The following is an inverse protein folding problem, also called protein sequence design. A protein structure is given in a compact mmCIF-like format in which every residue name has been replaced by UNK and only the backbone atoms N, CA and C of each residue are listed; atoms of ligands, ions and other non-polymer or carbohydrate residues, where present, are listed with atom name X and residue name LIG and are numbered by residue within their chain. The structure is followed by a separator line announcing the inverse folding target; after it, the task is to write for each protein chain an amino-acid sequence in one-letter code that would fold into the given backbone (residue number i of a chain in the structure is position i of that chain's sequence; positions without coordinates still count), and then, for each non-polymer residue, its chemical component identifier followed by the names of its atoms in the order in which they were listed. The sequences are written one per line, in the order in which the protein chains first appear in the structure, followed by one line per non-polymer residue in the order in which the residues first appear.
data_IF_039815483332
#
_entry.id   IF_039815483332
#
_cell.length_a   1.000
_cell.length_b   1.000
_cell.length_c   1.000
_cell.angle_alpha   90.00
_cell.angle_beta   90.00
_cell.angle_gamma   90.00
#
_symmetry.space_group_name_H-M   'P 1'
#
loop_
_entity.id
_entity.type
_entity.pdbx_description
1 polymer ?
#
# COMPACT_ATOMS: atom_id res chain seq x y z
N UNK A 1 -18.05 -29.86 18.52
CA UNK A 1 -16.90 -28.52 18.15
C UNK A 1 -15.97 -29.02 17.28
N UNK A 2 -15.55 -28.96 15.88
CA UNK A 2 -14.94 -29.28 14.85
C UNK A 2 -13.76 -28.46 15.63
N UNK A 3 -12.64 -28.98 16.51
CA UNK A 3 -11.52 -28.19 16.54
C UNK A 3 -10.74 -28.32 15.58
N UNK A 4 -10.66 -26.88 14.82
CA UNK A 4 -9.34 -26.07 13.83
C UNK A 4 -7.86 -26.51 13.81
N UNK A 5 -7.56 -27.80 13.03
CA UNK A 5 -6.50 -28.06 13.08
C UNK A 5 -5.77 -26.97 12.74
N UNK A 6 -4.56 -26.84 13.31
CA UNK A 6 -3.48 -25.42 13.20
C UNK A 6 -2.95 -25.85 12.27
N UNK A 7 -2.89 -24.25 11.21
CA UNK A 7 -2.11 -24.67 10.13
C UNK A 7 -0.45 -24.97 10.17
N UNK A 8 0.32 -25.85 9.12
CA UNK A 8 1.77 -25.57 9.45
C UNK A 8 2.43 -24.50 8.94
N UNK A 9 3.52 -24.24 9.20
CA UNK A 9 4.35 -23.15 8.83
C UNK A 9 4.43 -22.92 7.02
N UNK A 10 4.44 -24.16 6.54
CA UNK A 10 4.17 -24.22 4.85
C UNK A 10 2.45 -23.92 4.77
N UNK A 11 2.13 -24.11 4.95
CA UNK A 11 0.51 -23.86 4.71
C UNK A 11 -0.03 -22.16 5.17
N UNK A 12 1.02 -22.08 6.08
CA UNK A 12 0.73 -20.55 6.40
C UNK A 12 1.51 -20.10 5.48
N UNK A 13 2.72 -20.07 4.98
CA UNK A 13 3.40 -19.44 4.37
C UNK A 13 2.93 -19.38 2.17
N UNK A 14 1.77 -20.05 2.00
CA UNK A 14 1.47 -20.69 1.08
C UNK A 14 0.44 -19.73 0.81
N UNK A 15 -0.70 -19.75 2.06
CA UNK A 15 -1.85 -18.83 2.23
C UNK A 15 -1.24 -17.36 2.56
N UNK A 16 -0.60 -17.01 2.78
CA UNK A 16 0.42 -15.77 2.68
C UNK A 16 1.08 -15.23 1.35
N UNK A 17 1.45 -16.01 0.47
CA UNK A 17 1.59 -15.87 -0.59
C UNK A 17 0.84 -15.58 -1.57
N UNK A 18 -0.46 -16.46 -1.55
CA UNK A 18 -1.39 -16.29 -2.53
C UNK A 18 -2.29 -14.96 -2.24
N UNK A 19 -2.22 -14.37 -1.23
CA UNK A 19 -2.72 -13.28 -0.93
C UNK A 19 -2.14 -11.63 -1.35
N UNK A 20 -0.53 -12.30 -1.30
CA UNK A 20 0.20 -10.75 -2.18
C UNK A 20 0.46 -11.71 -3.84
N UNK A 21 0.00 -12.19 -3.92
CA UNK A 21 -0.16 -13.14 -5.69
C UNK A 21 -1.22 -12.31 -6.30
N UNK A 22 -2.45 -12.39 -5.42
CA UNK A 22 -3.53 -11.57 -5.53
C UNK A 22 -3.72 -10.19 -5.21
N UNK A 23 -2.91 -9.98 -4.69
CA UNK A 23 -2.58 -7.86 -4.70
C UNK A 23 -2.18 -7.59 -6.17
N UNK A 24 -0.98 -8.14 -6.57
CA UNK A 24 -0.22 -8.23 -7.42
C UNK A 24 -1.56 -7.96 -8.71
N UNK A 25 -1.98 -9.38 -8.90
CA UNK A 25 -3.13 -9.54 -10.01
C UNK A 25 -4.08 -8.50 -10.23
N UNK A 26 -4.72 -8.39 -9.03
CA UNK A 26 -5.72 -6.74 -9.02
C UNK A 26 -4.91 -5.66 -9.70
N UNK A 27 -3.79 -5.77 -8.91
CA UNK A 27 -2.75 -4.20 -9.45
C UNK A 27 -2.84 -4.26 -10.70
N UNK A 28 -2.98 -5.86 -11.56
CA UNK A 28 -2.80 -5.73 -13.24
C UNK A 28 -3.80 -5.57 -13.82
N UNK A 29 -5.14 -5.99 -13.04
CA UNK A 29 -5.95 -5.99 -13.45
C UNK A 29 -6.37 -4.37 -13.42
N UNK A 30 -6.69 -3.55 -12.45
CA UNK A 30 -6.84 -2.05 -12.07
C UNK A 30 -6.21 -1.39 -13.13
N UNK A 31 -4.39 -1.38 -13.45
CA UNK A 31 -3.78 -0.92 -14.88
C UNK A 31 -4.90 -0.99 -16.12
N UNK A 32 -5.11 -2.33 -16.35
CA UNK A 32 -5.70 -2.40 -17.17
C UNK A 32 -7.30 -1.95 -17.54
N UNK A 33 -7.48 -1.45 -16.44
CA UNK A 33 -9.43 -0.69 -16.33
C UNK A 33 -10.22 -1.59 -16.64
N UNK A 34 -9.70 -2.91 -16.06
CA UNK A 34 -10.67 -4.00 -15.97
C UNK A 34 -10.80 -3.86 -14.48
N UNK A 35 -10.44 -3.79 -13.12
CA UNK A 35 -10.84 -2.67 -11.91
C UNK A 35 -10.70 -1.53 -11.94
N UNK A 36 -11.93 -0.92 -11.40
CA UNK A 36 -12.17 0.53 -11.08
C UNK A 36 -11.65 1.09 -10.24
N UNK A 37 -11.31 0.46 -9.07
CA UNK A 37 -10.75 0.86 -7.79
C UNK A 37 -10.74 -0.20 -7.15
N UNK A 38 -9.22 -0.29 -5.94
CA UNK A 38 -9.28 -1.43 -4.70
C UNK A 38 -8.40 -0.44 -3.79
N UNK A 39 -9.40 -1.16 -2.10
CA UNK A 39 -8.30 -0.30 -1.27
C UNK A 39 -7.78 -2.05 -0.76
N UNK A 40 -6.84 -1.28 -0.38
CA UNK A 40 -5.45 -2.34 0.30
C UNK A 40 -4.94 -2.21 1.86
N UNK A 41 -5.71 -3.04 2.82
CA UNK A 41 -5.48 -2.48 4.22
C UNK A 41 -4.57 -3.48 4.62
N UNK A 42 -4.20 -3.28 5.63
CA UNK A 42 -3.24 -3.90 6.41
C UNK A 42 -2.12 -3.01 7.35
N UNK A 43 -1.57 -3.91 8.43
CA UNK A 43 -0.67 -3.32 8.77
C UNK A 43 0.83 -2.80 8.53
N UNK A 44 1.12 -1.89 9.34
CA UNK A 44 2.25 -1.13 8.38
C UNK A 44 3.28 -2.28 7.89
N UNK A 45 4.07 -2.06 7.04
CA UNK A 45 5.77 -2.95 7.11
C UNK A 45 5.47 -4.31 6.75
N UNK A 46 4.60 -4.83 5.89
CA UNK A 46 3.94 -6.15 5.41
C UNK A 46 4.07 -5.82 3.72
N UNK A 47 4.34 -4.98 3.47
CA UNK A 47 4.44 -4.99 1.97
C UNK A 47 3.81 -4.49 1.11
N UNK A 48 2.64 -3.73 1.37
CA UNK A 48 1.69 -3.54 0.30
C UNK A 48 2.04 -2.61 -0.60
N UNK A 49 2.79 -1.66 -0.16
CA UNK A 49 3.14 -0.24 -1.62
C UNK A 49 4.30 -1.36 -2.33
N UNK A 50 4.83 -2.20 -1.61
CA UNK A 50 5.88 -2.79 -2.50
C UNK A 50 5.57 -3.39 -3.99
N UNK A 51 4.39 -4.49 -3.10
CA UNK A 51 3.41 -5.42 -4.16
C UNK A 51 2.80 -4.45 -5.51
N UNK A 52 2.09 -2.89 -4.97
CA UNK A 52 1.95 -2.71 -5.91
C UNK A 52 3.09 -1.67 -7.12
N UNK A 53 3.92 -1.14 -5.99
CA UNK A 53 4.81 -0.10 -6.78
C UNK A 53 5.71 -1.31 -7.73
N UNK A 54 6.00 -2.50 -7.64
CA UNK A 54 6.45 -3.81 -8.20
C UNK A 54 5.94 -3.76 -9.75
N UNK A 55 4.77 -3.73 -9.52
CA UNK A 55 3.83 -4.13 -11.03
C UNK A 55 3.84 -3.02 -11.37
N UNK A 56 3.58 -1.71 -11.06
CA UNK A 56 3.12 -0.43 -11.84
C UNK A 56 5.07 -0.05 -12.58
N UNK A 57 5.80 -0.32 -11.69
CA UNK A 57 7.13 0.22 -12.39
C UNK A 57 7.57 -0.95 -13.40
N UNK A 58 7.53 -2.13 -13.90
CA UNK A 58 7.61 -2.83 -14.41
C UNK A 58 7.24 -2.35 -15.97
N UNK A 59 6.16 -2.10 -15.83
CA UNK A 59 5.39 -0.83 -16.69
C UNK A 59 6.08 0.63 -17.26
N UNK A 60 6.09 0.92 -16.22
CA UNK A 60 7.34 2.29 -16.24
C UNK A 60 8.45 2.30 -17.29
N UNK A 61 9.08 1.19 -16.65
CA UNK A 61 10.28 0.63 -17.43
C UNK A 61 9.94 0.71 -18.97
N UNK A 62 8.94 0.03 -19.12
CA UNK A 62 8.07 -0.49 -20.66
C UNK A 62 7.78 0.84 -21.15
N UNK A 63 7.23 1.98 -21.02
CA UNK A 63 6.50 2.94 -21.19
C UNK A 63 7.53 3.98 -21.86
N UNK A 64 8.79 3.91 -20.54
CA UNK A 64 10.06 4.87 -20.67
C UNK A 64 10.89 4.37 -22.04
N UNK A 65 10.86 2.59 -22.13
CA UNK A 65 11.50 2.30 -23.47
C UNK A 65 10.57 2.75 -25.07
N UNK A 66 9.38 3.01 -24.87
CA UNK A 66 8.62 3.43 -25.83
C UNK A 66 8.21 4.82 -26.21
N UNK A 67 9.16 5.86 -25.28
CA UNK A 67 8.87 7.44 -25.31
C UNK A 67 7.70 7.61 -25.06
N UNK A 68 7.27 6.81 -24.14
CA UNK A 68 5.30 6.95 -23.69
C UNK A 68 5.49 7.72 -21.96
N UNK A 69 4.41 8.50 -22.00
CA UNK A 69 4.35 8.89 -20.73
C UNK A 69 3.99 7.80 -19.46
N UNK A 70 4.18 7.91 -18.51
CA UNK A 70 4.16 7.16 -17.06
C UNK A 70 2.63 7.37 -16.84
N UNK A 71 1.88 6.16 -16.94
CA UNK A 71 0.14 6.35 -16.98
C UNK A 71 -0.37 5.92 -15.45
N UNK A 72 0.76 6.11 -14.95
CA UNK A 72 0.17 6.10 -13.07
C UNK A 72 1.23 6.96 -12.33
N UNK A 73 0.80 7.34 -11.35
CA UNK A 73 1.25 8.76 -10.06
C UNK A 73 1.35 7.72 -8.85
N UNK A 74 1.86 7.52 -7.83
CA UNK A 74 2.14 7.19 -6.48
C UNK A 74 1.97 8.96 -5.86
N UNK A 75 0.87 9.12 -4.96
CA UNK A 75 0.56 10.06 -3.82
C UNK A 75 1.04 9.39 -2.52
N UNK A 76 2.15 9.95 -1.76
CA UNK A 76 1.91 9.89 -0.41
C UNK A 76 1.68 11.33 0.10
N UNK A 77 1.34 11.40 1.50
CA UNK A 77 0.88 11.76 2.62
C UNK A 77 -0.17 13.13 2.76
N UNK A 78 -0.38 14.09 2.94
CA UNK A 78 -1.39 14.66 3.01
C UNK A 78 -1.93 15.34 1.75
N UNK A 79 -3.09 15.42 1.32
CA UNK A 79 -4.08 15.86 0.10
C UNK A 79 -5.18 16.80 0.96
N UNK A 80 -5.45 17.87 0.03
CA UNK A 80 -7.16 18.81 0.34
C UNK A 80 -7.86 17.81 -0.81
N UNK A 81 -9.09 18.68 -0.43
CA UNK A 81 -10.47 18.03 -1.73
C UNK A 81 -9.99 18.45 -2.14
N UNK A 82 -9.35 19.91 -2.69
CA UNK A 82 -8.77 20.94 -4.34
C UNK A 82 -7.89 19.67 -4.92
N UNK A 83 -6.85 19.05 -4.08
CA UNK A 83 -5.67 18.61 -4.59
C UNK A 83 -6.08 17.51 -5.38
N UNK A 84 -6.85 16.59 -4.16
CA UNK A 84 -7.38 15.46 -5.10
C UNK A 84 -8.67 15.77 -6.02
N UNK A 85 -9.00 17.11 -6.33
CA UNK A 85 -9.26 17.01 -7.83
C UNK A 85 -8.92 17.06 -8.95
N UNK A 86 -7.74 17.98 -8.69
CA UNK A 86 -6.69 18.46 -9.38
C UNK A 86 -6.22 16.99 -10.11
N UNK A 87 -5.49 16.33 -9.16
CA UNK A 87 -4.81 14.96 -9.06
C UNK A 87 -5.72 13.86 -10.30
N UNK A 88 -6.88 13.93 -9.94
CA UNK A 88 -8.01 13.08 -10.75
C UNK A 88 -8.35 13.49 -11.66
N UNK A 89 -8.27 15.16 -12.14
CA UNK A 89 -8.19 15.97 -13.69
C UNK A 89 -7.28 15.42 -14.43
N UNK A 90 -5.61 15.39 -13.76
CA UNK A 90 -4.44 14.77 -14.24
C UNK A 90 -4.99 13.60 -14.73
N UNK A 91 -5.53 12.87 -14.23
CA UNK A 91 -5.37 11.00 -14.71
C UNK A 91 -6.66 10.88 -14.94
N UNK A 92 -7.53 11.91 -15.30
CA UNK A 92 -9.02 11.01 -15.52
C UNK A 92 -9.02 10.26 -17.14
N UNK A 93 -8.18 10.64 -17.82
CA UNK A 93 -8.34 9.35 -18.91
C UNK A 93 -7.95 7.87 -18.71
N UNK A 94 -8.47 7.06 -19.33
CA UNK A 94 -8.69 5.36 -20.08
C UNK A 94 -7.26 4.86 -19.36
N UNK A 95 -6.96 3.80 -18.20
CA UNK A 95 -5.85 3.12 -18.47
C UNK A 95 -4.82 4.42 -17.26
N UNK A 96 -5.40 5.31 -16.86
CA UNK A 96 -4.46 5.67 -15.93
C UNK A 96 -4.63 5.18 -14.71
N UNK A 97 -3.92 5.57 -13.17
CA UNK A 97 -3.83 5.14 -12.35
C UNK A 97 -3.52 6.02 -11.30
N UNK A 98 -4.20 5.95 -10.40
CA UNK A 98 -3.66 7.01 -9.34
C UNK A 98 -3.76 6.49 -7.97
N UNK A 99 -2.61 6.09 -7.45
CA UNK A 99 -2.29 5.38 -5.98
C UNK A 99 -2.04 6.55 -5.01
N UNK A 100 -3.09 6.12 -4.13
CA UNK A 100 -2.96 6.74 -2.47
C UNK A 100 -2.25 5.80 -1.95
N UNK A 101 -1.27 6.17 -1.38
CA UNK A 101 -0.22 5.38 -0.37
C UNK A 101 -0.15 6.29 0.87
N UNK A 102 -0.81 5.84 1.93
CA UNK A 102 -0.81 6.29 3.24
C UNK A 102 -1.40 7.56 3.29
N UNK A 103 -1.88 8.10 1.91
CA UNK A 103 -2.93 9.23 2.49
C UNK A 103 -4.03 9.31 2.53
N UNK A 104 -3.71 8.80 4.05
CA UNK A 104 -5.53 8.83 4.74
C UNK A 104 -6.23 10.32 5.23
N UNK A 105 -5.79 11.24 4.66
CA UNK A 105 -6.40 12.35 4.48
C UNK A 105 -7.63 12.62 3.98
N UNK A 106 -7.63 12.11 2.81
CA UNK A 106 -8.84 11.53 1.96
C UNK A 106 -10.10 11.25 2.07
N UNK A 107 -9.76 10.43 3.62
CA UNK A 107 -10.83 9.50 4.28
C UNK A 107 -10.94 9.96 5.41
N UNK A 108 -10.37 11.22 5.72
CA UNK A 108 -10.23 11.88 7.03
C UNK A 108 -11.98 13.48 6.48
N UNK A 109 -11.30 13.92 5.25
CA UNK A 109 -12.27 14.73 4.72
C UNK A 109 -13.77 14.39 4.10
N UNK A 110 -14.82 15.16 4.56
CA UNK A 110 -16.05 14.48 4.10
C UNK A 110 -16.30 15.25 2.11
N UNK A 111 -15.59 16.51 2.07
CA UNK A 111 -15.72 16.78 0.75
C UNK A 111 -14.89 15.76 -0.27
N UNK A 112 -13.59 15.28 0.02
CA UNK A 112 -12.96 14.36 -0.74
C UNK A 112 -13.54 13.41 -0.96
N UNK A 113 -14.30 12.57 0.40
CA UNK A 113 -14.84 11.53 0.31
C UNK A 113 -16.49 11.49 -0.86
N UNK A 114 -16.64 12.53 -0.91
CA UNK A 114 -17.66 12.80 -2.07
C UNK A 114 -17.73 12.36 -3.36
N UNK A 115 -15.64 13.53 -3.65
CA UNK A 115 -15.31 13.93 -4.96
C UNK A 115 -15.21 12.26 -5.32
N UNK A 116 -14.79 11.57 -4.16
CA UNK A 116 -14.22 10.02 -4.65
C UNK A 116 -15.05 8.89 -4.77
N UNK A 117 -16.28 9.26 -3.88
CA UNK A 117 -17.62 8.51 -4.23
C UNK A 117 -18.29 8.90 -6.29
N UNK A 118 -18.38 9.82 -6.37
CA UNK A 118 -18.23 10.41 -7.81
C UNK A 118 -17.39 9.93 -8.73
N UNK A 119 -16.11 9.70 -8.58
CA UNK A 119 -15.09 9.53 -9.38
C UNK A 119 -15.14 7.42 -9.51
N UNK A 120 -15.62 7.38 -8.24
CA UNK A 120 -15.52 5.27 -8.35
C UNK A 120 -16.77 5.07 -8.47
N UNK A 121 -18.00 5.92 -8.95
CA UNK A 121 -19.15 5.63 -9.17
C UNK A 121 -19.37 4.41 -9.93
N UNK A 122 -20.38 3.38 -10.25
CA UNK A 122 -20.62 2.40 -10.91
C UNK A 122 -21.10 2.31 -11.94
N UNK A 123 -21.91 3.67 -12.25
CA UNK A 123 -22.36 4.01 -13.56
C UNK A 123 -20.73 3.99 -14.71
N UNK A 124 -21.33 4.20 -16.36
CA UNK A 124 -20.30 3.99 -17.18
C UNK A 124 -19.31 5.43 -17.11
N UNK A 125 -20.17 6.50 -17.25
CA UNK A 125 -19.62 8.11 -17.50
C UNK A 125 -19.87 8.44 -15.74
N UNK A 126 -18.51 9.14 -15.02
CA UNK A 126 -18.09 9.22 -13.87
C UNK A 126 -17.69 10.68 -13.52
N UNK A 127 -18.72 11.36 -13.77
CA UNK A 127 -18.91 13.03 -13.79
C UNK A 127 -18.24 13.17 -12.56
N UNK A 128 -17.20 14.27 -12.35
CA UNK A 128 -16.97 14.69 -11.38
C UNK A 128 -17.10 16.47 -11.43
N UNK A 129 -17.29 16.96 -10.70
CA UNK A 129 -18.06 18.19 -10.35
C UNK A 129 -17.04 19.33 -9.66
N UNK A 130 -17.13 20.36 -9.54
CA UNK A 130 -16.86 21.36 -8.57
C UNK A 130 -17.57 22.41 -8.34
N UNK A 131 -18.27 22.76 -7.94
CA UNK A 131 -19.68 24.04 -7.35
C UNK A 131 -19.06 25.21 -6.90
N UNK A 132 -18.16 25.71 -7.08
CA UNK A 132 -17.57 26.53 -6.25
C UNK A 132 -16.51 27.23 -6.77
N UNK A 133 -16.63 28.55 -6.93
CA UNK A 133 -15.54 29.45 -8.04
C UNK A 133 -14.13 28.93 -7.01
N UNK A 134 -13.14 28.47 -7.69
CA UNK A 134 -11.68 28.27 -7.28
C UNK A 134 -10.44 29.08 -8.00
N UNK A 135 -9.71 29.89 -7.81
CA UNK A 135 -8.72 30.79 -7.83
C UNK A 135 -7.80 29.51 -8.30
N UNK A 136 -7.72 28.95 -7.44
CA UNK A 136 -6.80 27.65 -7.87
C UNK A 136 -6.65 26.45 -9.45
N UNK A 137 -8.27 26.06 -9.35
CA UNK A 137 -8.83 25.54 -10.60
C UNK A 137 -8.47 26.27 -11.82
N UNK A 138 -8.61 27.03 -12.08
CA UNK A 138 -8.46 28.27 -12.85
C UNK A 138 -6.83 28.43 -13.10
N UNK A 139 -6.28 28.81 -11.88
CA UNK A 139 -4.24 29.06 -12.62
C UNK A 139 -3.90 27.70 -12.95
N UNK A 140 -4.56 26.21 -12.55
CA UNK A 140 -3.87 25.17 -13.68
C UNK A 140 -4.49 24.52 -14.22
N UNK A 141 -5.82 25.51 -15.09
CA UNK A 141 -6.42 24.61 -16.08
C UNK A 141 -7.40 23.92 -15.83
N UNK A 142 -7.67 23.66 -14.41
CA UNK A 142 -8.39 22.40 -14.42
C UNK A 142 -9.97 23.01 -14.64
N UNK A 143 -10.83 22.20 -15.26
CA UNK A 143 -12.40 22.46 -15.42
C UNK A 143 -13.21 22.71 -14.36
N UNK A 144 -14.45 22.94 -14.18
CA UNK A 144 -15.13 22.81 -12.86
C UNK A 144 -15.73 21.08 -13.16
N UNK A 145 -15.91 20.89 -14.16
CA UNK A 145 -16.57 19.49 -14.34
C UNK A 145 -15.90 18.87 -15.08
N UNK A 146 -15.27 17.49 -14.89
CA UNK A 146 -15.18 16.54 -16.07
C UNK A 146 -15.06 14.95 -16.16
N UNK A 147 -15.07 13.93 -16.56
CA UNK A 147 -15.26 12.73 -16.62
C UNK A 147 -14.16 11.73 -16.62
N UNK A 148 -14.06 11.04 -15.30
CA UNK A 148 -12.44 10.15 -14.76
C UNK A 148 -13.45 9.08 -15.24
N UNK A 149 -12.16 8.29 -15.93
CA UNK A 149 -12.36 6.85 -16.72
C UNK A 149 -11.03 6.42 -16.21
N UNK A 150 -10.26 6.73 -15.84
CA UNK A 150 -9.00 6.61 -14.69
C UNK A 150 -9.83 5.56 -13.93
N UNK A 151 -8.54 4.85 -13.07
CA UNK A 151 -8.48 4.19 -11.61
C UNK A 151 -7.83 4.07 -10.55
N UNK A 152 -8.18 3.86 -9.06
CA UNK A 152 -7.87 4.40 -8.33
C UNK A 152 -6.75 2.93 -7.14
N UNK A 153 -5.82 3.15 -6.39
CA UNK A 153 -5.54 2.35 -5.43
C UNK A 153 -5.21 2.86 -4.26
N UNK A 154 -5.72 2.37 -3.27
CA UNK A 154 -5.88 3.08 -2.06
C UNK A 154 -4.88 2.17 -0.94
N UNK A 155 -3.82 2.38 -0.29
CA UNK A 155 -3.10 1.60 0.33
C UNK A 155 -3.00 2.43 1.70
N UNK A 156 -3.68 1.51 2.78
CA UNK A 156 -4.09 2.35 4.27
C UNK A 156 -3.47 1.06 5.16
N UNK A 157 -3.69 2.16 6.45
CA UNK A 157 -3.54 1.38 7.48
C UNK A 157 -5.00 1.35 8.40
N UNK A 158 -5.60 2.14 8.02
CA UNK A 158 -7.16 2.09 8.67
C UNK A 158 -8.08 1.14 8.48
N UNK A 159 -8.02 0.54 9.80
CA UNK A 159 -9.55 -0.44 9.26
C UNK A 159 -10.66 0.40 9.84
N UNK A 160 -11.63 0.50 8.76
CA UNK A 160 -12.39 1.13 7.81
C UNK A 160 -13.70 1.10 9.32
N UNK A 161 -13.85 0.05 10.22
CA UNK A 161 -14.59 -0.77 11.08
C UNK A 161 -14.46 0.08 12.22
N UNK A 162 -13.11 0.48 12.54
CA UNK A 162 -12.72 1.03 14.13
C UNK A 162 -12.75 2.72 13.99
N UNK A 163 -13.68 3.38 12.73
CA UNK A 163 -13.50 4.72 12.65
C UNK A 163 -14.87 4.99 13.38
N UNK A 164 -14.32 5.77 14.92
CA UNK A 164 -15.42 6.20 15.89
C UNK A 164 -17.03 7.01 15.27
N UNK A 165 -16.76 8.01 14.71
CA UNK A 165 -17.44 8.62 13.98
C UNK A 165 -19.01 8.14 12.83
N UNK A 166 -19.42 7.84 13.55
CA UNK A 166 -20.94 7.35 12.23
C UNK A 166 -20.98 7.57 11.13
N UNK A 167 -20.70 8.97 10.67
CA UNK A 167 -20.80 9.63 9.58
C UNK A 167 -20.37 9.59 8.56
N UNK A 168 -19.05 9.17 9.37
CA UNK A 168 -17.89 9.42 8.81
C UNK A 168 -17.70 7.63 8.45
N UNK A 169 -18.11 6.56 9.24
CA UNK A 169 -17.97 5.25 8.71
C UNK A 169 -18.78 5.14 7.41
N UNK A 170 -19.90 5.67 7.52
CA UNK A 170 -21.38 5.85 6.33
C UNK A 170 -20.59 5.71 4.67
N UNK A 171 -19.78 7.12 5.20
CA UNK A 171 -19.12 7.62 3.96
C UNK A 171 -18.06 6.70 3.56
N UNK A 172 -17.34 5.86 4.38
CA UNK A 172 -16.18 4.78 4.12
C UNK A 172 -16.83 4.07 3.59
N UNK A 173 -17.67 3.10 4.14
CA UNK A 173 -18.42 2.21 4.09
C UNK A 173 -19.38 2.48 2.10
N UNK A 174 -19.73 3.17 1.91
CA UNK A 174 -20.36 3.88 0.55
C UNK A 174 -19.55 4.10 -0.09
N UNK A 175 -17.57 4.31 -0.26
CA UNK A 175 -16.07 4.29 -0.82
C UNK A 175 -16.00 2.68 -1.28
N UNK A 176 -16.50 2.03 0.00
CA UNK A 176 -15.77 0.60 -0.26
C UNK A 176 -16.32 -0.46 -0.90
N UNK A 177 -17.97 -0.07 -1.01
CA UNK A 177 -19.00 -0.24 -1.78
C UNK A 177 -18.53 -0.88 -3.25
N UNK A 178 -17.74 0.72 -3.34
CA UNK A 178 -17.10 0.87 -5.25
C UNK A 178 -15.67 0.03 -5.35
N UNK A 179 -14.97 0.21 -4.09
CA UNK A 179 -13.62 -1.08 -4.12
C UNK A 179 -13.87 -2.56 -4.46
N UNK A 180 -13.12 -3.00 -4.76
CA UNK A 180 -12.34 -4.28 -4.08
C UNK A 180 -11.48 -4.02 -3.11
N UNK A 181 -11.93 -4.69 -1.99
CA UNK A 181 -11.47 -5.00 -0.42
C UNK A 181 -10.40 -5.80 -0.22
N UNK A 182 -8.82 -5.57 -0.38
CA UNK A 182 -7.63 -6.62 0.02
C UNK A 182 -7.70 -6.55 1.26
N UNK A 183 -7.56 -7.62 2.04
CA UNK A 183 -7.12 -7.32 3.74
C UNK A 183 -5.55 -8.01 3.52
N UNK A 184 -4.57 -7.34 3.89
CA UNK A 184 -3.67 -8.02 4.33
C UNK A 184 -2.94 -8.25 5.66
N UNK A 185 -4.14 -8.27 6.54
CA UNK A 185 -3.73 -8.68 7.87
C UNK A 185 -3.23 -9.85 8.23
N UNK A 186 -1.75 -9.38 8.88
CA UNK A 186 -1.34 -10.37 9.51
C UNK A 186 -1.21 -10.08 10.99
N UNK A 187 -2.18 -11.33 11.56
CA UNK A 187 -2.41 -11.16 13.07
C UNK A 187 -1.44 -11.41 14.22
N UNK A 188 -0.56 -12.23 13.67
CA UNK A 188 0.31 -13.06 15.08
C UNK A 188 1.83 -12.71 14.41
N UNK A 189 2.73 -13.08 15.71
CA UNK A 189 4.32 -12.80 15.40
C UNK A 189 4.68 -13.75 14.33
N UNK A 190 3.97 -14.87 15.01
CA UNK A 190 4.71 -16.20 13.94
C UNK A 190 4.21 -16.16 12.33
N UNK A 191 2.80 -15.67 11.95
CA UNK A 191 2.90 -15.10 10.87
C UNK A 191 3.68 -14.22 10.15
N UNK A 192 3.89 -13.31 11.12
CA UNK A 192 4.61 -12.20 10.32
C UNK A 192 6.05 -12.28 10.31
N UNK A 193 6.78 -13.03 11.63
CA UNK A 193 8.29 -14.03 11.13
C UNK A 193 7.95 -14.76 10.15
N UNK A 194 7.18 -15.85 9.36
CA UNK A 194 7.21 -16.49 8.33
C UNK A 194 7.08 -15.49 7.14
N UNK A 195 6.56 -14.50 6.88
CA UNK A 195 6.41 -13.34 6.24
C UNK A 195 7.94 -13.05 5.86
N UNK A 196 8.78 -12.46 6.75
CA UNK A 196 9.95 -11.90 7.00
C UNK A 196 10.53 -12.75 6.38
N UNK A 197 10.97 -14.21 6.56
CA UNK A 197 10.97 -15.27 6.23
C UNK A 197 11.63 -15.50 4.71
N UNK A 198 10.12 -15.67 4.11
CA UNK A 198 9.65 -15.58 3.00
C UNK A 198 10.20 -14.76 1.82
N UNK A 199 9.84 -13.55 2.38
CA UNK A 199 10.26 -11.78 1.69
C UNK A 199 12.07 -12.06 1.35
N UNK A 200 12.35 -12.37 2.51
CA UNK A 200 13.98 -12.05 2.68
C UNK A 200 14.30 -13.48 2.03
N UNK A 201 14.21 -14.61 1.89
CA UNK A 201 14.36 -15.68 1.04
C UNK A 201 14.21 -15.46 -0.27
N UNK A 202 13.06 -15.11 -0.96
CA UNK A 202 12.72 -13.95 -2.15
C UNK A 202 13.52 -12.73 -2.28
N UNK A 203 14.81 -12.34 -1.80
CA UNK A 203 15.57 -11.54 -2.59
C UNK A 203 15.39 -10.36 -1.64
N UNK A 204 14.96 -10.04 -1.20
CA UNK A 204 14.75 -8.14 -0.39
C UNK A 204 15.56 -7.71 -0.03
N UNK A 205 16.65 -8.75 0.51
CA UNK A 205 18.34 -7.95 0.82
C UNK A 205 19.20 -7.89 -0.29
N UNK A 206 18.86 -8.47 -1.45
CA UNK A 206 20.14 -8.04 -2.21
C UNK A 206 20.37 -7.21 -3.44
N UNK A 207 19.86 -6.19 -2.95
CA UNK A 207 20.83 -5.29 -3.35
C UNK A 207 21.60 -4.22 -2.29
N UNK A 208 21.11 -4.68 -0.99
CA UNK A 208 22.18 -4.97 0.04
C UNK A 208 23.85 -5.42 0.00
N UNK A 209 23.41 -6.05 -1.03
CA UNK A 209 25.06 -6.68 -1.79
C UNK A 209 25.41 -7.96 0.10
N UNK A 210 24.48 -8.08 0.75
CA UNK A 210 25.36 -8.86 2.28
C UNK A 210 25.36 -10.12 1.58
N UNK A 211 26.57 -10.69 2.56
CA UNK A 211 26.29 -12.44 2.32
C UNK A 211 25.65 -12.96 2.70
N UNK A 212 25.03 -14.20 2.34
CA UNK A 212 23.75 -15.01 2.80
C UNK A 212 23.87 -15.19 4.39
N UNK A 213 25.10 -15.87 4.68
CA UNK A 213 25.31 -15.54 6.16
C UNK A 213 24.64 -14.74 7.19
N UNK A 214 25.00 -13.48 7.24
CA UNK A 214 24.30 -12.31 7.29
C UNK A 214 23.11 -11.84 7.14
N UNK A 215 22.63 -12.20 6.25
CA UNK A 215 21.44 -12.31 6.28
C UNK A 215 20.49 -13.15 6.48
N UNK A 216 21.07 -14.49 6.73
CA UNK A 216 20.42 -15.81 7.83
C UNK A 216 20.40 -15.24 9.11
N UNK A 217 21.71 -14.39 9.45
CA UNK A 217 21.78 -14.18 11.26
C UNK A 217 20.63 -12.93 11.59
N UNK A 218 20.70 -12.13 10.55
CA UNK A 218 19.27 -10.74 10.73
C UNK A 218 18.26 -11.53 10.94
N UNK A 219 18.05 -12.36 10.06
CA UNK A 219 16.33 -13.07 10.13
C UNK A 219 16.44 -14.36 11.59
N UNK A 220 17.79 -14.52 11.81
CA UNK A 220 17.54 -15.53 13.51
C UNK A 220 17.52 -13.95 14.49
N UNK A 221 18.24 -13.15 14.28
CA UNK A 221 18.08 -12.27 15.51
C UNK A 221 16.84 -11.38 15.43
N UNK A 222 16.56 -11.28 14.17
CA UNK A 222 14.65 -11.16 14.72
C UNK A 222 13.85 -12.27 15.18
N UNK A 223 13.28 -13.41 14.86
CA UNK A 223 13.11 -14.84 15.34
C UNK A 223 13.35 -14.76 17.01
N UNK A 224 14.63 -14.27 17.39
CA UNK A 224 15.12 -14.76 18.75
C UNK A 224 14.87 -13.28 19.26
N UNK A 225 14.48 -12.49 18.92
CA UNK A 225 14.35 -11.23 19.41
C UNK A 225 12.38 -10.42 19.46
N UNK A 226 12.12 -11.69 18.47
CA UNK A 226 10.34 -10.93 18.42
C UNK A 226 9.73 -10.23 18.82
N UNK A 227 9.55 -10.55 20.20
CA UNK A 227 8.54 -9.78 21.62
C UNK A 227 9.28 -8.54 22.04
N UNK A 228 10.68 -8.80 21.63
CA UNK A 228 11.75 -7.43 22.19
C UNK A 228 11.23 -6.49 21.20
N UNK A 229 11.39 -6.81 20.02
CA UNK A 229 11.40 -5.34 18.51
C UNK A 229 10.43 -4.62 19.24
N UNK A 230 10.57 -3.43 18.48
CA UNK A 230 9.50 -2.06 18.73
C UNK A 230 8.57 -2.47 17.75
N UNK A 231 8.58 -2.90 16.61
CA UNK A 231 7.64 -3.36 15.31
C UNK A 231 8.65 -4.75 14.78
N UNK A 232 7.86 -5.94 14.93
CA UNK A 232 7.88 -7.03 13.66
C UNK A 232 7.41 -6.64 12.52
N UNK A 233 8.26 -6.21 11.68
CA UNK A 233 7.89 -5.76 9.88
C UNK A 233 9.28 -6.17 9.19
N UNK A 234 8.37 -5.70 7.90
CA UNK A 234 9.81 -6.04 7.44
C UNK A 234 10.35 -4.50 7.15
N UNK A 235 9.76 -2.97 7.51
CA UNK A 235 10.98 -2.06 7.61
C UNK A 235 11.57 -2.31 8.37
N UNK A 236 11.50 -3.31 9.42
CA UNK A 236 12.36 -3.55 10.70
C UNK A 236 14.00 -3.86 10.18
N UNK A 237 13.47 -5.02 8.99
CA UNK A 237 14.73 -5.88 8.51
C UNK A 237 15.44 -5.34 8.05
N UNK A 238 14.65 -3.95 6.97
CA UNK A 238 15.65 -3.05 6.39
C UNK A 238 16.56 -2.31 6.84
N UNK A 239 15.91 -1.95 8.14
CA UNK A 239 16.65 -1.03 9.42
C UNK A 239 17.75 -2.20 9.71
N UNK A 240 17.61 -3.34 9.82
CA UNK A 240 18.83 -4.06 11.08
C UNK A 240 19.28 -4.09 9.55
N UNK A 241 19.44 -4.53 8.25
CA UNK A 241 20.29 -5.14 6.84
C UNK A 241 21.39 -3.29 6.97
N UNK A 242 20.44 -2.18 6.99
CA UNK A 242 21.08 -1.07 7.24
C UNK A 242 22.79 -0.98 8.01
N UNK A 243 22.10 -1.25 9.19
CA UNK A 243 23.27 -1.41 10.70
C UNK A 243 24.36 -2.49 9.99
N UNK A 244 23.81 -3.63 9.33
CA UNK A 244 24.45 -5.27 8.86
C UNK A 244 25.58 -4.60 8.02
N UNK A 245 25.09 -3.35 6.60
CA UNK A 245 25.62 -2.61 5.92
C UNK A 245 27.18 -2.03 6.02
N UNK A 246 26.77 -1.28 6.89
CA UNK A 246 27.36 0.21 7.57
C UNK A 246 27.97 -0.26 9.00
N UNK A 247 27.53 -1.07 9.52
CA UNK A 247 28.75 -1.65 10.71
C UNK A 247 28.71 -2.80 10.57
N UNK A 248 29.72 -3.55 10.09
CA UNK A 248 29.43 -5.06 9.71
C UNK A 248 29.75 -6.12 11.15
N UNK A 249 30.67 -5.39 11.81
CA UNK A 249 31.25 -5.80 13.12
C UNK A 249 30.75 -5.62 14.28
N UNK A 250 29.61 -4.76 14.14
CA UNK A 250 28.90 -4.97 15.81
C UNK A 250 27.41 -4.30 15.48
N UNK A 251 26.69 -4.60 14.31
CA UNK A 251 25.86 -4.37 13.92
C UNK A 251 24.31 -4.62 15.10
N UNK A 252 24.82 -6.13 15.57
CA UNK A 252 23.86 -6.45 16.69
C UNK A 252 23.82 -5.68 17.88
N UNK A 253 25.03 -4.76 18.27
CA UNK A 253 25.08 -3.96 19.37
C UNK A 253 24.21 -2.64 18.83
N UNK A 254 24.80 -2.34 17.71
CA UNK A 254 23.46 -1.23 17.22
C UNK A 254 22.14 -1.12 17.24
N UNK A 255 21.99 -2.59 16.88
CA UNK A 255 20.41 -3.07 16.52
C UNK A 255 19.63 -2.86 18.15
N UNK A 256 20.12 -3.87 18.78
CA UNK A 256 19.83 -4.11 19.98
C UNK A 256 19.52 -2.13 21.15
N UNK A 257 20.21 -1.17 20.42
CA UNK A 257 20.20 0.50 20.73
C UNK A 257 19.25 0.82 20.11
N UNK A 258 18.58 -0.05 18.51
CA UNK A 258 18.16 1.39 17.39
C UNK A 258 16.36 0.52 17.37
N UNK A 259 16.53 -0.66 17.53
CA UNK A 259 14.97 -1.07 16.99
C UNK A 259 14.59 -2.02 18.51
N UNK A 260 15.22 -2.14 19.50
CA UNK A 260 14.27 -2.72 20.52
C UNK A 260 13.69 -1.93 21.51
N UNK A 261 12.80 -2.86 22.44
CA UNK A 261 11.80 -1.70 23.19
C UNK A 261 12.66 -1.29 24.32
N UNK A 262 12.56 -0.26 25.15
CA UNK A 262 13.22 0.13 26.28
C UNK A 262 12.65 -0.24 27.51
N UNK A 263 13.18 -1.28 28.11
CA UNK A 263 13.00 -1.70 29.20
C UNK A 263 12.76 -1.06 29.99
#
# INVERSE_FOLDING_TARGET
KVTKREETDEETIERLRERFDMLEDMTKATKRGDVRAMIVSGPPGVGKSHGVEKVLGKHELIAQLGDRPAKYEVVKGAMSAIGLYCKLYKHADKDNVLVFDDCDSVFSDELSLNILKAALDSKKNRKICWNTDSFKLRNEGVPDSFNFAGSAIFITNIKFDNVKSKKMRDHLEALESRCHYIDLTIDTDREKMLRIKQITKDGMLDEYQLGEHVVDEIVDYMESNKTKLRELSLRTVLKIADLAKAFPTKWEAMAENTVMKRG
#
